data_IF_755179074066
#
_entry.id   IF_755179074066
#
_cell.length_a   1.000
_cell.length_b   1.000
_cell.length_c   1.000
_cell.angle_alpha   90.00
_cell.angle_beta   90.00
_cell.angle_gamma   90.00
#
_symmetry.space_group_name_H-M   'P 1'
#
loop_
_entity.id
_entity.type
_entity.pdbx_description
1 polymer ?
#
# COMPACT_ATOMS: atom_id res chain seq x y z
N UNK A 1 -13.91 11.74 2.85
CA UNK A 1 -12.56 11.44 2.64
C UNK A 1 -12.46 9.43 3.19
N UNK A 2 -12.34 9.02 2.01
CA UNK A 2 -12.24 8.04 2.04
C UNK A 2 -10.64 7.34 2.48
N UNK A 3 -10.55 6.26 3.78
CA UNK A 3 -9.25 5.91 4.06
C UNK A 3 -9.44 4.44 4.34
N UNK A 4 -8.25 3.43 3.82
CA UNK A 4 -8.03 2.00 3.60
C UNK A 4 -6.62 1.71 4.15
N UNK A 5 -6.38 1.25 5.27
CA UNK A 5 -5.27 0.98 6.31
C UNK A 5 -5.24 -0.13 5.90
N UNK A 6 -3.54 -0.87 5.67
CA UNK A 6 -3.51 -2.40 5.75
C UNK A 6 -2.15 -2.42 6.85
N UNK A 7 -1.95 -3.58 7.81
CA UNK A 7 -0.93 -3.36 8.85
C UNK A 7 -0.50 -4.85 8.56
N UNK A 8 0.98 -4.92 7.55
CA UNK A 8 1.62 -6.41 7.13
C UNK A 8 2.77 -6.02 8.56
N UNK A 9 3.25 -7.79 8.26
CA UNK A 9 4.62 -7.68 9.11
C UNK A 9 5.85 -7.53 8.00
N UNK A 10 6.77 -6.59 8.76
CA UNK A 10 7.92 -5.72 7.84
C UNK A 10 8.60 -6.86 7.85
N UNK A 11 8.48 -7.23 6.44
CA UNK A 11 10.14 -7.47 5.74
C UNK A 11 10.57 -6.30 4.53
N UNK A 12 11.91 -6.75 4.19
CA UNK A 12 13.05 -5.67 3.19
C UNK A 12 12.20 -5.50 1.73
N UNK A 13 11.35 -6.21 1.09
CA UNK A 13 10.41 -6.50 0.26
C UNK A 13 9.39 -5.73 0.31
N UNK A 14 8.55 -6.14 1.09
CA UNK A 14 7.16 -5.28 1.46
C UNK A 14 7.53 -3.67 1.69
N UNK A 15 8.89 -3.71 2.72
CA UNK A 15 9.05 -2.24 2.82
C UNK A 15 9.39 -1.36 1.83
N UNK A 16 10.24 -2.10 1.01
CA UNK A 16 10.96 -1.16 -0.43
C UNK A 16 9.76 -1.37 -1.79
N UNK A 17 9.13 -1.83 -1.85
CA UNK A 17 8.34 -2.09 -2.50
C UNK A 17 6.78 -1.01 -1.80
N UNK A 18 6.26 -1.11 -1.00
CA UNK A 18 5.65 0.15 -0.43
C UNK A 18 6.13 1.34 -0.26
N UNK A 19 7.24 1.33 -0.12
CA UNK A 19 7.83 3.25 -0.05
C UNK A 19 8.52 3.97 -1.39
N UNK A 20 8.08 2.74 -2.63
CA UNK A 20 8.34 2.60 -4.16
C UNK A 20 6.92 3.46 -4.45
N UNK A 21 5.85 2.50 -4.13
CA UNK A 21 4.44 3.09 -4.45
C UNK A 21 4.25 4.34 -3.82
N UNK A 22 4.45 4.73 -2.80
CA UNK A 22 4.44 5.73 -1.90
C UNK A 22 4.70 7.41 -2.84
N UNK A 23 5.61 6.93 -3.69
CA UNK A 23 6.52 7.90 -4.02
C UNK A 23 5.73 8.31 -5.72
N UNK A 24 5.42 7.03 -6.24
CA UNK A 24 4.55 6.80 -7.16
C UNK A 24 3.58 6.73 -7.47
N UNK A 25 2.61 6.82 -6.57
CA UNK A 25 0.99 6.71 -6.28
C UNK A 25 0.70 7.91 -5.62
N UNK A 26 0.78 8.96 -6.27
CA UNK A 26 0.09 10.17 -6.20
C UNK A 26 -0.24 10.67 -7.28
N UNK A 27 -1.88 11.30 -6.76
CA UNK A 27 -2.76 11.83 -7.82
C UNK A 27 -3.77 12.95 -6.87
N UNK A 28 -4.40 13.72 -7.98
CA UNK A 28 -5.61 14.82 -7.36
C UNK A 28 -6.38 14.21 -6.18
N UNK A 29 -6.77 12.37 -6.52
CA UNK A 29 -7.91 12.11 -5.76
C UNK A 29 -7.59 10.92 -4.22
N UNK A 30 -6.18 11.01 -5.06
CA UNK A 30 -5.55 9.64 -4.04
C UNK A 30 -4.22 9.80 -3.64
N UNK A 31 -3.65 9.27 -2.87
CA UNK A 31 -2.38 9.32 -2.43
C UNK A 31 -1.99 7.61 -1.56
N UNK A 32 -1.09 6.67 -1.47
CA UNK A 32 -0.70 6.25 -0.35
C UNK A 32 0.38 6.81 0.77
N UNK A 33 0.66 6.32 1.46
CA UNK A 33 1.34 6.96 2.40
C UNK A 33 1.89 5.56 3.65
N UNK A 34 2.85 5.37 3.88
CA UNK A 34 3.39 4.65 4.63
C UNK A 34 3.67 4.51 5.61
N UNK A 35 3.72 4.18 6.82
CA UNK A 35 4.30 4.53 8.06
C UNK A 35 5.09 3.01 8.60
N UNK A 36 6.08 3.06 9.41
CA UNK A 36 6.82 1.91 9.89
C UNK A 36 6.60 1.93 10.99
N UNK A 37 6.35 0.86 12.06
CA UNK A 37 5.67 0.84 13.80
C UNK A 37 6.91 -0.56 13.99
N UNK A 38 8.13 -0.14 14.19
CA UNK A 38 8.67 -1.19 14.90
C UNK A 38 8.88 -2.73 13.58
N UNK A 39 8.50 -3.76 14.13
CA UNK A 39 8.26 -4.93 12.92
C UNK A 39 6.62 -4.88 11.86
N UNK A 40 6.06 -3.67 12.22
CA UNK A 40 4.76 -3.65 11.65
C UNK A 40 4.89 -2.54 10.27
N UNK A 41 4.53 -2.66 9.30
CA UNK A 41 4.31 -1.94 7.99
C UNK A 41 2.75 -1.34 7.79
N UNK A 42 2.65 -0.31 8.11
CA UNK A 42 0.90 -0.18 7.85
C UNK A 42 1.15 1.18 6.76
N UNK A 43 0.46 0.63 5.27
CA UNK A 43 0.12 1.24 4.08
C UNK A 43 -1.42 1.98 4.18
N UNK A 44 -1.42 2.90 3.95
CA UNK A 44 -2.36 3.93 3.99
C UNK A 44 -2.84 4.44 2.63
N UNK A 45 -4.00 4.12 1.90
CA UNK A 45 -4.71 4.65 1.01
C UNK A 45 -5.68 5.82 1.37
N UNK A 46 -5.57 7.52 0.98
CA UNK A 46 -6.03 8.40 1.16
C UNK A 46 -6.93 8.58 -0.64
N UNK A 47 -8.36 8.55 -0.08
CA UNK A 47 -9.02 8.73 -1.45
C UNK A 47 -10.04 9.64 -0.96
N UNK A 48 -10.00 10.41 -2.32
CA UNK A 48 -11.01 11.60 -2.12
C UNK A 48 -12.76 11.40 -2.60
N UNK A 49 -12.73 10.14 -3.65
CA UNK A 49 -14.32 9.35 -3.67
C UNK A 49 -13.82 7.71 -3.36
N UNK A 50 -14.84 7.39 -3.93
CA UNK A 50 -15.43 5.85 -3.61
C UNK A 50 -14.40 4.81 -5.35
N UNK A 51 -14.42 5.42 -6.29
CA UNK A 51 -13.75 5.00 -7.00
C UNK A 51 -12.60 4.74 -7.13
N UNK A 52 -11.84 6.06 -6.34
CA UNK A 52 -10.49 6.07 -5.96
C UNK A 52 -9.47 5.36 -5.37
N UNK A 53 -10.89 5.10 -3.83
CA UNK A 53 -10.50 4.50 -3.07
C UNK A 53 -10.86 2.47 -3.57
N UNK A 54 -11.46 2.48 -4.23
CA UNK A 54 -11.43 0.61 -4.91
C UNK A 54 -10.02 0.45 -5.66
N UNK A 55 -10.10 1.68 -6.12
CA UNK A 55 -8.37 1.60 -7.17
C UNK A 55 -6.94 1.52 -6.11
N UNK A 56 -7.21 2.47 -5.14
CA UNK A 56 -5.86 2.03 -4.41
C UNK A 56 -6.14 0.69 -3.39
N UNK A 57 -7.15 0.47 -2.86
CA UNK A 57 -7.12 -1.09 -2.51
C UNK A 57 -6.92 -1.76 -3.31
N UNK A 58 -7.02 -2.06 -4.90
CA UNK A 58 -6.80 -3.13 -5.80
C UNK A 58 -5.23 -2.76 -5.73
N UNK A 59 -4.47 -1.82 -5.66
CA UNK A 59 -3.07 -1.27 -5.96
C UNK A 59 -2.55 -2.39 -4.71
N UNK A 60 -2.83 -1.81 -3.19
CA UNK A 60 -2.64 -2.24 -2.35
C UNK A 60 -2.14 -3.97 -2.26
N UNK A 61 -3.71 -4.44 -2.62
CA UNK A 61 -3.83 -5.66 -2.49
C UNK A 61 -3.21 -6.25 -3.21
N UNK A 62 -2.76 -6.20 -4.93
CA UNK A 62 -1.97 -6.39 -5.73
C UNK A 62 -0.74 -6.63 -5.40
N UNK A 63 -0.38 -5.49 -4.98
CA UNK A 63 1.08 -5.78 -4.49
C UNK A 63 1.87 -6.47 -3.67
N UNK A 64 0.87 -7.18 -2.41
CA UNK A 64 0.72 -7.82 -1.54
C UNK A 64 0.93 -9.40 -2.19
N UNK A 65 -0.30 -9.48 -3.25
CA UNK A 65 -0.66 -10.85 -3.88
C UNK A 65 1.06 -11.00 -4.72
N UNK A 66 1.46 -9.73 -5.20
CA UNK A 66 2.76 -10.58 -5.93
C UNK A 66 4.31 -10.64 -5.18
N UNK A 67 4.12 -10.14 -4.27
CA UNK A 67 5.24 -10.19 -3.02
C UNK A 67 5.21 -11.90 -2.75
N UNK A 68 3.88 -11.90 -2.13
CA UNK A 68 3.65 -13.46 -1.56
C UNK A 68 4.19 -14.59 -2.51
N UNK A 69 3.52 -14.04 -3.98
CA UNK A 69 3.48 -15.14 -4.73
C UNK A 69 5.33 -15.04 -5.72
N UNK A 70 5.70 -14.18 -4.96
CA UNK A 70 7.59 -14.29 -5.18
C UNK A 70 8.03 -14.87 -4.19
N UNK A 71 7.81 -14.78 -2.94
CA UNK A 71 8.25 -15.53 -1.64
C UNK A 71 8.14 -17.01 -1.86
N UNK A 72 6.80 -17.65 -2.29
CA UNK A 72 6.91 -19.44 -2.94
C UNK A 72 7.57 -19.98 -3.75
N UNK A 73 8.44 -18.90 -4.33
CA UNK A 73 9.43 -19.24 -5.82
C UNK A 73 10.81 -19.57 -4.98
#
# INVERSE_FOLDING_TARGET
MYKISVKIKKDKIVEETFKSLEKEVVFRRGKIKVFVEGDWLEVVGYAADVASARSLANTILRALYVIEGVEEL
#
